data_IF_473701189410
#
_entry.id   IF_473701189410
#
_cell.length_a   1.000
_cell.length_b   1.000
_cell.length_c   1.000
_cell.angle_alpha   90.00
_cell.angle_beta   90.00
_cell.angle_gamma   90.00
#
_symmetry.space_group_name_H-M   'P 1'
#
loop_
_entity.id
_entity.type
_entity.pdbx_description
1 polymer ?
#
# COMPACT_ATOMS: atom_id res chain seq x y z
N UNK A 1 6.14 -27.22 -30.99
CA UNK A 1 6.58 -26.08 -29.15
C UNK A 1 5.97 -26.81 -27.87
N UNK A 2 7.47 -27.28 -27.83
CA UNK A 2 7.19 -27.82 -26.06
C UNK A 2 7.17 -26.73 -25.31
N UNK A 3 5.57 -26.61 -24.72
CA UNK A 3 5.49 -25.53 -23.92
C UNK A 3 6.12 -25.88 -23.10
N UNK A 4 7.07 -24.99 -22.26
CA UNK A 4 7.87 -25.64 -20.98
C UNK A 4 7.03 -25.02 -19.86
N UNK A 5 6.41 -26.46 -18.79
CA UNK A 5 5.75 -26.19 -18.00
C UNK A 5 5.89 -25.19 -16.70
N UNK A 6 7.00 -25.38 -16.62
CA UNK A 6 7.41 -24.40 -15.73
C UNK A 6 7.77 -22.59 -16.09
N UNK A 7 7.99 -22.30 -17.46
CA UNK A 7 7.56 -20.59 -18.05
C UNK A 7 5.99 -20.55 -17.56
N UNK A 8 5.11 -21.51 -17.84
CA UNK A 8 3.72 -21.28 -17.82
C UNK A 8 2.89 -20.88 -16.30
N UNK A 9 3.94 -21.77 -15.35
CA UNK A 9 3.60 -21.59 -13.90
C UNK A 9 3.57 -20.00 -13.63
N UNK A 10 5.23 -19.99 -13.90
CA UNK A 10 5.94 -18.63 -13.38
C UNK A 10 4.93 -17.35 -13.88
N UNK A 11 4.39 -17.51 -15.14
CA UNK A 11 3.60 -16.66 -15.97
C UNK A 11 2.65 -16.29 -15.31
N UNK A 12 2.00 -17.25 -14.96
CA UNK A 12 0.57 -17.80 -14.04
C UNK A 12 0.97 -17.03 -12.71
N UNK A 13 1.70 -17.17 -12.21
CA UNK A 13 2.41 -16.69 -10.78
C UNK A 13 2.50 -14.98 -11.13
N UNK A 14 2.90 -14.63 -11.59
CA UNK A 14 2.92 -13.11 -11.99
C UNK A 14 1.85 -12.40 -12.39
N UNK A 15 1.29 -13.40 -13.15
CA UNK A 15 -0.46 -12.26 -13.19
C UNK A 15 -1.39 -12.44 -11.97
N UNK A 16 -1.17 -13.27 -11.13
CA UNK A 16 -1.83 -12.94 -9.99
C UNK A 16 -1.13 -12.35 -8.95
N UNK A 17 -0.06 -11.91 -9.08
CA UNK A 17 0.70 -10.67 -8.47
C UNK A 17 0.56 -9.66 -8.76
N UNK A 18 0.54 -9.54 -10.22
CA UNK A 18 0.18 -7.79 -10.76
C UNK A 18 -1.40 -7.57 -10.85
N UNK A 19 -2.28 -8.85 -10.44
CA UNK A 19 -3.98 -8.90 -10.58
C UNK A 19 -3.87 -7.98 -8.67
N UNK A 20 -2.98 -9.10 -7.71
CA UNK A 20 -3.10 -8.51 -6.35
C UNK A 20 -3.00 -6.83 -6.63
N UNK A 21 -1.72 -6.35 -6.71
CA UNK A 21 -1.18 -4.99 -7.00
C UNK A 21 -2.32 -4.33 -7.57
N UNK A 22 -2.50 -4.26 -8.59
CA UNK A 22 -3.98 -3.62 -8.95
C UNK A 22 -5.17 -3.49 -8.30
N UNK A 23 -5.21 -4.68 -7.90
CA UNK A 23 -6.78 -4.52 -6.70
C UNK A 23 -6.76 -3.53 -5.72
N UNK A 24 -5.41 -3.79 -4.68
CA UNK A 24 -4.79 -2.97 -3.83
C UNK A 24 -4.92 -1.13 -4.46
N UNK A 25 -4.24 -0.92 -5.55
CA UNK A 25 -4.19 -0.08 -5.82
C UNK A 25 -5.95 1.00 -6.55
N UNK A 26 -6.68 0.44 -6.81
CA UNK A 26 -8.23 0.45 -7.17
C UNK A 26 -8.64 0.59 -5.76
N UNK A 27 -8.52 -0.32 -4.44
CA UNK A 27 -9.02 0.13 -3.56
C UNK A 27 -8.13 1.31 -2.65
N UNK A 28 -7.21 1.35 -3.15
CA UNK A 28 -6.59 3.04 -2.75
C UNK A 28 -7.16 4.17 -3.27
N UNK A 29 -7.51 4.00 -4.48
CA UNK A 29 -8.15 5.31 -5.02
C UNK A 29 -9.45 5.03 -4.89
N UNK A 30 -10.21 4.30 -4.42
CA UNK A 30 -11.75 4.34 -3.82
C UNK A 30 -11.23 4.89 -2.31
N UNK A 31 -10.78 4.64 -1.65
CA UNK A 31 -10.20 4.92 -0.38
C UNK A 31 -10.02 6.59 -0.04
N UNK A 32 -8.54 7.26 -1.44
CA UNK A 32 -8.46 8.62 -1.35
C UNK A 32 -9.56 9.21 -1.88
N UNK A 33 -10.85 9.30 -2.46
CA UNK A 33 -11.28 9.81 -3.22
C UNK A 33 -12.38 9.78 -2.18
N UNK A 34 -12.14 9.29 -1.26
CA UNK A 34 -13.30 8.97 -0.54
C UNK A 34 -13.07 10.29 0.77
N UNK A 35 -11.20 9.52 0.76
CA UNK A 35 -11.12 10.90 2.07
C UNK A 35 -11.34 12.21 1.56
N UNK A 36 -11.04 12.38 0.35
CA UNK A 36 -11.17 14.25 -0.24
C UNK A 36 -12.74 14.20 -0.34
N UNK A 37 -13.30 13.73 -0.19
CA UNK A 37 -14.69 14.16 0.21
C UNK A 37 -15.05 14.21 1.33
N UNK A 38 -14.49 13.70 2.70
CA UNK A 38 -14.47 14.01 3.80
C UNK A 38 -13.46 15.46 4.47
N UNK A 39 -12.21 15.84 3.76
CA UNK A 39 -11.39 16.75 4.19
C UNK A 39 -12.22 17.84 4.28
N UNK A 40 -13.12 18.52 3.70
CA UNK A 40 -13.93 20.38 3.86
C UNK A 40 -14.64 19.82 5.47
N UNK A 41 -14.76 18.53 5.85
CA UNK A 41 -15.89 18.76 7.16
C UNK A 41 -14.76 17.99 8.31
N UNK A 42 -13.89 18.11 7.80
CA UNK A 42 -12.93 16.81 8.66
C UNK A 42 -12.84 16.38 10.28
N UNK A 43 -13.28 18.59 10.79
CA UNK A 43 -13.64 18.71 11.69
C UNK A 43 -14.47 18.35 12.71
N UNK A 44 -16.12 18.20 12.01
CA UNK A 44 -17.52 17.23 12.06
C UNK A 44 -17.16 15.86 11.83
N UNK A 45 -16.24 15.36 11.40
CA UNK A 45 -16.00 13.82 11.64
C UNK A 45 -16.18 13.43 12.90
N UNK A 46 -17.02 12.16 13.20
CA UNK A 46 -17.00 11.43 14.57
C UNK A 46 -15.33 11.11 14.33
N UNK A 47 -14.96 10.56 15.43
CA UNK A 47 -13.87 9.44 15.76
C UNK A 47 -13.82 8.20 15.24
N UNK A 48 -14.90 7.47 15.33
CA UNK A 48 -14.92 6.26 14.82
C UNK A 48 -15.09 6.22 13.14
N UNK A 49 -15.22 7.45 12.29
CA UNK A 49 -15.20 7.64 11.16
C UNK A 49 -13.90 7.58 10.36
N UNK A 50 -12.98 8.21 11.42
CA UNK A 50 -11.29 8.56 11.14
C UNK A 50 -10.96 6.91 11.06
N UNK A 51 -10.92 6.50 12.34
CA UNK A 51 -10.97 4.87 12.93
C UNK A 51 -10.97 4.23 12.06
N UNK A 52 -12.21 3.99 11.14
CA UNK A 52 -12.84 3.15 10.08
C UNK A 52 -11.83 2.85 8.84
N UNK A 53 -11.55 4.32 8.44
CA UNK A 53 -10.81 5.18 7.69
C UNK A 53 -9.68 4.45 7.63
N UNK A 54 -8.64 4.82 8.97
CA UNK A 54 -7.09 4.13 9.40
C UNK A 54 -7.17 2.60 8.72
N UNK A 55 -8.39 1.95 9.39
CA UNK A 55 -8.20 0.44 9.23
C UNK A 55 -8.26 0.02 8.14
N UNK A 56 -9.21 0.50 7.11
CA UNK A 56 -9.25 0.64 5.46
C UNK A 56 -8.44 0.77 4.94
N UNK A 57 -7.39 1.81 5.55
CA UNK A 57 -5.79 2.35 4.68
C UNK A 57 -4.95 0.84 5.05
N UNK A 58 -4.86 0.57 6.39
CA UNK A 58 -3.82 -0.62 6.55
C UNK A 58 -4.41 -2.01 5.87
N UNK A 59 -5.52 -2.32 5.85
CA UNK A 59 -5.95 -3.69 5.35
C UNK A 59 -5.36 -3.22 3.73
N UNK A 60 -5.08 -2.53 3.06
CA UNK A 60 -4.84 -2.18 1.93
C UNK A 60 -3.24 -2.05 1.88
N UNK A 61 -2.66 -1.79 3.04
CA UNK A 61 -0.85 -1.64 2.74
C UNK A 61 -0.45 -3.16 3.56
N UNK A 62 -0.97 -3.94 4.15
CA UNK A 62 -1.35 -5.28 4.03
C UNK A 62 -1.11 -6.07 3.01
N UNK A 63 -2.20 -6.26 2.46
CA UNK A 63 -2.46 -6.44 0.90
C UNK A 63 -1.38 -6.70 0.43
N UNK A 64 -0.23 -5.41 0.12
CA UNK A 64 0.52 -4.74 -0.70
C UNK A 64 1.54 -5.41 -0.46
N UNK A 65 2.02 -5.41 1.11
CA UNK A 65 3.15 -6.11 1.59
C UNK A 65 3.35 -7.93 1.39
N UNK A 66 1.90 -8.34 1.51
CA UNK A 66 2.11 -9.98 1.83
C UNK A 66 2.35 -10.15 0.25
N UNK A 67 1.81 -9.59 -0.71
CA UNK A 67 1.74 -9.91 -2.25
C UNK A 67 3.36 -9.35 -2.58
N UNK A 68 4.01 -8.67 -2.08
CA UNK A 68 5.13 -8.41 -2.17
C UNK A 68 5.79 -9.61 -1.60
N UNK A 69 5.88 -9.77 -0.56
CA UNK A 69 6.40 -11.00 0.41
C UNK A 69 6.53 -12.42 -0.22
N UNK A 70 5.55 -12.54 -0.83
CA UNK A 70 4.96 -13.76 -2.04
C UNK A 70 5.34 -13.83 -2.89
N UNK A 71 5.63 -12.86 -3.66
CA UNK A 71 6.24 -12.47 -4.84
C UNK A 71 8.03 -12.35 -5.08
N UNK A 72 8.61 -12.40 -3.84
CA UNK A 72 9.90 -12.04 -3.92
C UNK A 72 10.62 -13.16 -4.33
N UNK A 73 10.57 -14.85 -3.99
CA UNK A 73 10.78 -15.81 -4.73
C UNK A 73 11.00 -15.63 -6.23
N UNK A 74 9.89 -15.43 -6.67
CA UNK A 74 9.48 -15.49 -8.44
C UNK A 74 10.01 -14.34 -8.97
N UNK A 75 10.29 -13.00 -8.30
CA UNK A 75 11.04 -12.22 -8.72
C UNK A 75 12.26 -12.30 -8.44
N UNK A 76 13.38 -12.92 -7.96
CA UNK A 76 14.69 -13.13 -8.00
C UNK A 76 14.82 -14.97 -8.48
N UNK A 77 13.63 -15.36 -9.20
CA UNK A 77 14.17 -16.51 -10.04
C UNK A 77 15.10 -16.53 -11.45
N UNK A 78 16.12 -16.95 -11.27
CA UNK A 78 17.39 -17.14 -12.47
C UNK A 78 16.30 -17.53 -13.64
N UNK A 79 15.29 -18.03 -13.90
CA UNK A 79 14.68 -18.43 -15.02
C UNK A 79 13.69 -17.45 -15.65
N UNK A 80 13.00 -16.15 -14.27
CA UNK A 80 12.02 -15.31 -14.49
C UNK A 80 12.79 -14.06 -15.09
N UNK A 81 13.90 -13.94 -14.83
CA UNK A 81 14.93 -13.39 -15.08
C UNK A 81 15.88 -13.45 -16.48
N UNK A 82 16.37 -14.90 -17.00
CA UNK A 82 16.81 -14.84 -18.51
C UNK A 82 15.27 -15.02 -19.05
N UNK A 83 14.46 -15.57 -19.16
CA UNK A 83 13.67 -15.49 -19.93
C UNK A 83 13.02 -14.22 -20.36
N UNK A 84 13.15 -13.72 -21.65
CA UNK A 84 12.51 -11.96 -22.31
C UNK A 84 11.00 -11.63 -22.12
N UNK A 85 10.03 -12.31 -22.27
CA UNK A 85 8.91 -12.49 -21.77
C UNK A 85 8.57 -12.13 -20.15
N UNK A 86 8.94 -13.25 -19.16
CA UNK A 86 8.90 -13.22 -18.18
C UNK A 86 9.59 -11.96 -17.10
N UNK A 87 11.07 -11.78 -18.07
CA UNK A 87 11.48 -10.34 -17.46
C UNK A 87 10.38 -9.02 -17.65
N UNK A 88 9.74 -9.29 -18.68
CA UNK A 88 8.93 -8.08 -18.87
C UNK A 88 7.80 -7.28 -17.76
N UNK A 89 6.95 -8.89 -17.63
CA UNK A 89 6.29 -9.13 -16.70
C UNK A 89 6.41 -8.73 -15.73
N UNK A 90 8.04 -9.51 -14.97
CA UNK A 90 8.73 -8.89 -13.80
C UNK A 90 8.60 -7.44 -13.76
N UNK A 91 8.97 -6.89 -14.95
CA UNK A 91 9.38 -5.49 -15.10
C UNK A 91 7.57 -4.47 -14.51
N UNK A 92 6.93 -4.85 -15.37
CA UNK A 92 5.50 -4.59 -15.12
C UNK A 92 5.05 -4.34 -13.49
N UNK A 93 4.83 -5.71 -12.89
CA UNK A 93 5.15 -5.85 -12.09
C UNK A 93 5.42 -4.88 -10.72
N UNK A 94 6.71 -4.90 -10.91
CA UNK A 94 7.06 -3.91 -10.15
C UNK A 94 7.27 -2.49 -10.25
N UNK A 95 6.47 -1.72 -11.47
CA UNK A 95 6.47 -1.02 -11.81
C UNK A 95 5.22 -0.38 -10.98
N UNK A 96 4.27 -1.53 -11.50
CA UNK A 96 2.96 -1.13 -10.32
C UNK A 96 2.80 -1.33 -9.14
N UNK A 97 4.03 -1.68 -8.33
CA UNK A 97 4.26 -1.67 -7.06
C UNK A 97 4.56 -0.39 -6.55
N UNK A 98 5.59 0.06 -6.96
CA UNK A 98 6.23 1.30 -6.93
C UNK A 98 5.01 2.27 -6.85
N UNK A 99 4.70 2.69 -8.22
CA UNK A 99 3.41 3.75 -8.31
C UNK A 99 2.04 3.34 -6.85
N UNK A 100 1.92 2.09 -6.64
CA UNK A 100 1.04 1.71 -5.58
C UNK A 100 1.99 2.56 -4.22
N UNK A 101 3.59 2.25 -3.98
CA UNK A 101 3.78 2.61 -2.26
C UNK A 101 4.33 3.92 -2.56
N UNK A 102 4.32 4.27 -3.97
CA UNK A 102 4.60 6.72 -4.34
C UNK A 102 3.31 6.82 -3.58
N UNK A 103 1.73 6.13 -3.83
CA UNK A 103 0.51 6.54 -3.29
C UNK A 103 0.52 6.47 -2.04
N UNK A 104 0.91 5.73 -1.83
CA UNK A 104 0.82 5.01 -0.11
C UNK A 104 1.93 6.35 0.87
N UNK A 105 2.72 6.86 0.28
CA UNK A 105 3.84 7.47 1.10
C UNK A 105 3.22 9.09 0.70
N UNK A 106 3.15 9.97 -0.37
CA UNK A 106 1.65 10.60 -0.33
C UNK A 106 0.27 10.61 0.75
N UNK A 107 -0.25 9.01 0.95
CA UNK A 107 -1.12 9.73 1.35
C UNK A 107 -0.94 9.32 3.19
N UNK A 108 0.09 8.46 3.36
CA UNK A 108 0.99 9.00 4.77
C UNK A 108 1.33 10.38 5.36
N UNK A 109 1.81 11.16 4.58
CA UNK A 109 2.18 12.64 4.57
C UNK A 109 0.94 13.24 4.86
N UNK A 110 -0.12 13.11 3.76
CA UNK A 110 -1.08 13.59 3.92
C UNK A 110 -2.16 13.63 5.20
N UNK A 111 -1.98 11.96 5.84
CA UNK A 111 -2.21 11.66 7.00
C UNK A 111 -2.11 12.65 7.93
N UNK A 112 -0.57 12.65 8.14
CA UNK A 112 -0.10 12.93 9.28
C UNK A 112 0.27 14.40 9.65
N UNK A 113 -0.39 15.38 8.50
CA UNK A 113 -0.50 16.62 8.36
C UNK A 113 -2.23 16.75 8.84
N UNK A 114 -3.01 16.33 8.34
CA UNK A 114 -4.62 16.01 8.76
C UNK A 114 -4.77 15.81 9.74
N UNK A 115 -4.30 15.56 10.40
CA UNK A 115 -4.25 14.42 11.80
C UNK A 115 -3.76 15.89 13.09
N UNK A 116 -2.56 16.41 12.40
CA UNK A 116 -2.08 17.56 13.09
C UNK A 116 -3.36 18.91 13.31
N UNK A 117 -3.95 18.53 12.28
CA UNK A 117 -5.21 19.80 12.24
C UNK A 117 -6.10 19.21 13.02
N UNK A 118 -6.42 18.26 13.09
CA UNK A 118 -7.90 17.34 14.26
C UNK A 118 -7.40 17.16 15.59
N UNK A 119 -5.68 17.84 15.69
CA UNK A 119 -5.58 17.26 17.00
C UNK A 119 -6.10 18.49 17.63
N UNK A 120 -5.43 19.65 16.81
CA UNK A 120 -5.46 21.23 17.09
C UNK A 120 -6.97 21.45 17.25
N UNK A 121 -7.55 21.18 16.12
CA UNK A 121 -8.90 21.94 16.03
C UNK A 121 -9.79 21.15 16.44
N UNK A 122 -9.72 20.04 16.52
CA UNK A 122 -11.43 18.83 16.51
C UNK A 122 -11.81 19.31 17.93
N UNK A 123 -12.96 19.24 18.02
CA UNK A 123 -13.92 18.99 19.43
C UNK A 123 -13.64 17.92 19.88
N UNK A 124 -12.41 17.34 19.95
CA UNK A 124 -12.50 15.49 20.29
C UNK A 124 -12.29 15.77 22.10
N UNK A 125 -12.69 14.46 22.76
CA UNK A 125 -11.95 14.41 23.82
C UNK A 125 -10.82 13.76 23.92
N UNK A 126 -9.91 14.16 25.25
CA UNK A 126 -8.51 13.57 25.34
C UNK A 126 -8.12 12.16 24.85
N UNK A 127 -9.41 11.46 25.59
CA UNK A 127 -9.19 9.99 25.32
C UNK A 127 -9.44 9.80 23.62
N UNK A 128 -10.38 10.19 22.93
CA UNK A 128 -10.73 10.17 21.36
C UNK A 128 -9.38 10.56 20.37
N UNK A 129 -8.76 11.96 20.88
CA UNK A 129 -7.41 12.04 20.37
C UNK A 129 -6.41 11.25 20.54
N UNK A 130 -6.13 10.68 21.84
CA UNK A 130 -5.03 9.56 22.16
C UNK A 130 -4.94 8.30 21.45
N UNK A 131 -6.94 7.66 21.00
CA UNK A 131 -6.71 6.80 20.72
C UNK A 131 -6.36 7.17 19.05
N UNK A 132 -6.73 8.22 17.92
CA UNK A 132 -6.58 8.59 16.83
C UNK A 132 -5.08 9.02 16.48
N UNK A 133 -4.86 8.98 17.53
CA UNK A 133 -2.62 9.62 17.42
C UNK A 133 -2.02 7.63 17.53
N UNK A 134 -2.83 6.78 18.66
CA UNK A 134 -2.16 5.55 18.30
C UNK A 134 -2.13 4.63 16.98
N UNK A 135 -3.68 5.06 16.58
CA UNK A 135 -4.13 4.25 15.26
C UNK A 135 -2.98 5.38 14.32
N UNK A 136 -2.95 6.33 13.92
CA UNK A 136 -2.31 6.59 13.07
C UNK A 136 -0.83 6.20 12.92
N UNK A 137 -0.02 6.52 14.33
CA UNK A 137 1.25 5.88 14.43
C UNK A 137 1.34 4.21 14.07
N UNK A 138 0.52 3.53 14.61
CA UNK A 138 0.26 2.17 14.01
C UNK A 138 -0.01 2.27 12.83
N UNK A 139 -0.89 2.85 11.87
CA UNK A 139 -0.62 2.97 10.44
C UNK A 139 0.77 3.11 9.66
N UNK A 140 1.40 4.63 10.15
CA UNK A 140 3.06 4.75 9.65
C UNK A 140 3.67 3.88 9.87
N UNK A 141 3.60 3.27 10.79
CA UNK A 141 5.09 2.21 11.26
C UNK A 141 4.92 1.11 10.16
N UNK A 142 3.52 0.92 9.82
CA UNK A 142 3.02 0.17 8.48
C UNK A 142 4.26 0.04 7.00
N UNK A 143 4.66 1.74 7.01
CA UNK A 143 5.09 2.20 5.48
C UNK A 143 6.73 1.89 5.91
N UNK A 144 6.73 2.24 7.09
CA UNK A 144 8.59 2.13 7.40
C UNK A 144 9.02 1.14 7.21
N UNK A 145 8.26 -0.18 7.02
CA UNK A 145 9.19 -1.82 6.93
C UNK A 145 9.64 -1.89 5.73
N UNK A 146 9.51 -0.96 4.37
CA UNK A 146 10.19 -0.89 3.12
C UNK A 146 11.27 -0.09 2.99
N UNK A 147 10.98 1.14 4.11
CA UNK A 147 12.61 2.00 3.91
C UNK A 147 14.07 1.50 4.22
N UNK A 148 13.46 0.56 5.27
CA UNK A 148 15.40 0.12 5.29
C UNK A 148 15.29 -1.09 4.95
N UNK A 149 14.40 -1.19 3.12
CA UNK A 149 15.03 -2.44 2.68
C UNK A 149 15.57 -1.50 1.26
N UNK A 150 15.50 -0.40 1.36
CA UNK A 150 16.10 0.54 0.02
C UNK A 150 17.41 1.49 0.46
N UNK A 151 17.65 0.84 1.82
CA UNK A 151 19.68 1.12 1.68
C UNK A 151 20.36 0.49 1.06
N UNK A 152 20.53 1.45 -0.22
CA UNK A 152 21.88 1.71 -1.34
C UNK A 152 22.84 0.46 -1.25
N UNK A 153 22.65 -0.08 -2.59
CA UNK A 153 23.81 -0.78 -3.18
C UNK A 153 24.48 0.38 -3.53
N UNK A 154 25.71 0.54 -3.40
CA UNK A 154 26.36 1.95 -4.00
C UNK A 154 27.00 1.51 -5.27
#
# INVERSE_FOLDING_TARGET
>A
MSKNPEIARLASGLAAYQDAIRSANEDLIKLSQRFGRMMPRLQKLDSSSILLWLGLYNKIKDAAKRTEDEASDLLNSDLATANPVLQLQVNYYQAQSQRLYAKMEIMDDVLNGMMEDLLENGEFEQTQKEEMRVALEGTMKKSLNRSDAASVSA
#
